data_IF_912081015756
#
_entry.id   IF_912081015756
#
_cell.length_a   1.000
_cell.length_b   1.000
_cell.length_c   1.000
_cell.angle_alpha   90.00
_cell.angle_beta   90.00
_cell.angle_gamma   90.00
#
_symmetry.space_group_name_H-M   'P 1'
#
loop_
_entity.id
_entity.type
_entity.pdbx_description
1 polymer ?
#
# COMPACT_ATOMS: atom_id res chain seq x y z
N UNK A 1 -6.06 -4.89 18.78
CA UNK A 1 -5.63 -3.51 19.01
C UNK A 1 -6.19 -2.23 18.76
N UNK A 2 -6.63 -1.54 19.48
CA UNK A 2 -7.70 -0.18 19.35
C UNK A 2 -7.56 1.09 19.03
N UNK A 3 -8.09 1.68 17.96
CA UNK A 3 -7.75 3.13 17.27
C UNK A 3 -8.13 3.76 18.26
N UNK A 4 -7.29 5.38 18.57
CA UNK A 4 -7.99 6.41 19.29
C UNK A 4 -9.03 7.05 18.84
N UNK A 5 -9.83 7.81 19.37
CA UNK A 5 -11.18 8.54 18.91
C UNK A 5 -10.88 9.55 17.62
N UNK A 6 -9.70 10.44 17.66
CA UNK A 6 -8.67 11.15 16.64
C UNK A 6 -8.58 10.42 15.44
N UNK A 7 -7.97 9.31 15.50
CA UNK A 7 -7.91 7.81 14.70
C UNK A 7 -9.13 7.84 13.43
N UNK A 8 -9.79 7.25 14.39
CA UNK A 8 -11.37 7.00 14.28
C UNK A 8 -11.93 8.05 13.08
N UNK A 9 -12.32 9.28 13.50
CA UNK A 9 -12.66 10.17 12.97
C UNK A 9 -11.96 10.38 11.47
N UNK A 10 -10.75 10.29 11.42
CA UNK A 10 -9.69 10.73 10.34
C UNK A 10 -10.20 9.56 9.04
N UNK A 11 -10.28 8.16 9.45
CA UNK A 11 -10.58 7.00 8.65
C UNK A 11 -11.33 7.04 8.35
N UNK A 12 -12.66 7.49 8.86
CA UNK A 12 -14.18 7.61 8.81
C UNK A 12 -14.64 7.66 6.93
N UNK A 13 -14.24 8.18 6.06
CA UNK A 13 -14.41 8.47 4.79
C UNK A 13 -13.77 7.41 3.89
N UNK A 14 -12.44 6.51 4.22
CA UNK A 14 -11.53 5.56 3.55
C UNK A 14 -12.55 4.80 3.86
N UNK A 15 -13.23 4.44 5.03
CA UNK A 15 -13.80 3.23 4.99
C UNK A 15 -15.54 2.89 4.57
N UNK A 16 -15.88 4.32 4.39
CA UNK A 16 -16.69 4.57 2.98
C UNK A 16 -16.32 4.45 1.01
N UNK A 17 -14.96 3.95 1.29
CA UNK A 17 -14.53 3.85 0.04
C UNK A 17 -14.21 5.13 -0.74
N UNK A 18 -13.61 6.55 -0.03
CA UNK A 18 -13.14 7.87 -0.15
C UNK A 18 -11.61 7.49 -0.69
N UNK A 19 -10.86 8.19 -1.28
CA UNK A 19 -9.85 8.71 -1.39
C UNK A 19 -9.84 10.11 -0.51
N UNK A 20 -8.63 9.86 0.57
CA UNK A 20 -8.46 10.46 1.83
C UNK A 20 -7.15 11.17 1.47
N UNK A 21 -6.37 11.91 2.55
CA UNK A 21 -5.16 12.34 2.92
C UNK A 21 -5.64 11.90 4.38
N UNK A 22 -4.71 11.10 5.13
CA UNK A 22 -4.85 11.26 6.52
C UNK A 22 -4.06 12.00 7.25
N UNK A 23 -4.60 13.40 7.62
CA UNK A 23 -3.43 14.57 8.41
C UNK A 23 -3.37 14.28 9.58
N UNK A 24 -2.62 13.78 10.20
CA UNK A 24 -2.03 13.84 11.60
C UNK A 24 -1.00 14.10 12.33
N UNK A 25 -0.14 14.56 13.51
CA UNK A 25 0.63 14.80 13.63
C UNK A 25 1.74 13.99 13.62
N UNK A 26 3.29 13.64 13.53
CA UNK A 26 4.38 12.64 13.77
C UNK A 26 4.00 12.14 15.12
N UNK A 27 3.99 10.58 15.05
CA UNK A 27 3.51 9.82 16.00
C UNK A 27 2.05 9.78 16.53
N UNK A 28 1.20 10.61 15.73
CA UNK A 28 -0.54 10.23 16.27
C UNK A 28 -0.70 8.95 15.57
N UNK A 29 -0.11 7.73 15.11
CA UNK A 29 -0.35 6.42 14.81
C UNK A 29 -0.99 6.65 13.30
N UNK A 30 -0.30 7.58 12.15
CA UNK A 30 -0.85 7.35 11.00
C UNK A 30 -0.85 5.64 10.40
N UNK A 31 0.03 5.18 10.95
CA UNK A 31 0.08 3.46 10.00
C UNK A 31 -0.94 3.10 10.80
N UNK A 32 -1.25 3.00 11.58
CA UNK A 32 -2.30 2.12 12.77
C UNK A 32 -3.12 2.51 11.98
N UNK A 33 -3.53 3.55 11.73
CA UNK A 33 -5.41 4.11 11.55
C UNK A 33 -5.07 3.33 10.25
N UNK A 34 -4.11 3.95 9.29
CA UNK A 34 -3.77 2.83 7.71
C UNK A 34 -4.06 1.51 7.68
N UNK A 35 -3.23 0.75 8.97
CA UNK A 35 -3.58 -0.71 8.78
C UNK A 35 -5.19 -1.16 9.12
N UNK A 36 -5.76 -0.14 10.47
CA UNK A 36 -7.13 -0.69 10.64
C UNK A 36 -8.41 -0.24 9.32
N UNK A 37 -7.46 0.90 7.99
CA UNK A 37 -8.16 1.03 7.05
C UNK A 37 -7.68 -0.51 5.98
N UNK A 38 -7.25 -1.04 5.95
CA UNK A 38 -6.55 -2.14 4.98
C UNK A 38 -7.42 -3.00 5.56
N UNK A 39 -7.05 -3.84 6.79
CA UNK A 39 -7.67 -4.73 7.55
C UNK A 39 -9.37 -4.86 7.22
N UNK A 40 -10.28 -3.46 7.09
CA UNK A 40 -11.72 -3.34 7.12
C UNK A 40 -11.43 -3.71 5.40
N UNK A 41 -10.83 -2.79 4.40
CA UNK A 41 -11.19 -3.32 3.30
C UNK A 41 -11.21 -4.90 2.74
N UNK A 42 -9.95 -5.59 3.24
CA UNK A 42 -9.62 -7.08 3.10
C UNK A 42 -10.65 -7.92 3.52
N UNK A 43 -11.58 -7.18 4.56
CA UNK A 43 -12.47 -8.04 5.48
C UNK A 43 -14.22 -8.13 4.43
N UNK A 44 -14.06 -6.54 3.50
CA UNK A 44 -15.35 -6.51 3.16
C UNK A 44 -15.11 -6.32 1.26
N UNK A 45 -14.46 -6.12 0.84
CA UNK A 45 -14.30 -6.38 -0.57
C UNK A 45 -13.47 -8.00 -1.06
N UNK A 46 -14.92 -8.33 -1.94
CA UNK A 46 -14.08 -9.95 -2.22
C UNK A 46 -13.00 -9.49 -3.23
N UNK A 47 -11.76 -10.39 -3.07
CA UNK A 47 -10.87 -10.31 -4.12
C UNK A 47 -10.38 -9.50 -3.76
N UNK A 48 -10.32 -8.62 -2.78
CA UNK A 48 -9.09 -7.58 -2.34
C UNK A 48 -7.94 -7.65 -1.98
N UNK A 49 -7.16 -6.71 -2.76
CA UNK A 49 -5.53 -6.43 -2.59
C UNK A 49 -5.14 -5.20 -2.18
N UNK A 50 -4.65 -5.44 -1.70
CA UNK A 50 -3.74 -3.90 -0.65
C UNK A 50 -2.04 -3.95 -1.27
N UNK A 51 -1.47 -2.79 -1.50
CA UNK A 51 -0.23 -2.28 -1.79
C UNK A 51 0.47 -1.31 -0.66
N UNK A 52 0.87 -1.26 0.45
CA UNK A 52 1.52 -0.06 1.20
C UNK A 52 2.72 0.80 0.66
N UNK A 53 3.20 1.62 0.06
CA UNK A 53 3.96 1.95 -0.82
C UNK A 53 4.84 3.42 0.82
N UNK A 54 6.20 2.75 0.30
CA UNK A 54 6.93 3.46 1.52
C UNK A 54 8.31 4.14 0.69
N UNK A 55 8.64 5.45 1.64
CA UNK A 55 10.08 5.85 1.26
C UNK A 55 11.01 5.21 1.63
N UNK A 56 11.14 4.55 2.37
CA UNK A 56 12.57 3.84 2.99
C UNK A 56 12.67 2.28 3.17
N UNK A 57 14.19 1.61 3.08
CA UNK A 57 13.76 0.02 2.89
C UNK A 57 13.24 -0.27 4.79
N UNK A 58 14.29 0.71 5.73
CA UNK A 58 13.86 0.33 7.17
C UNK A 58 12.38 0.33 7.42
N UNK A 59 11.27 1.04 7.05
CA UNK A 59 9.87 1.14 7.13
C UNK A 59 9.34 0.03 6.41
N UNK A 60 10.09 -1.09 5.44
CA UNK A 60 8.61 -2.02 5.10
C UNK A 60 8.90 -2.96 6.08
N UNK A 61 10.61 -3.28 6.94
CA UNK A 61 10.13 -3.96 8.11
C UNK A 61 9.23 -3.63 9.22
N UNK A 62 9.30 -2.51 9.57
CA UNK A 62 8.61 -1.76 10.60
C UNK A 62 6.75 -1.77 10.01
N UNK A 63 6.74 -1.71 9.28
CA UNK A 63 5.40 -1.40 8.89
C UNK A 63 4.63 -2.92 8.49
N UNK A 64 5.44 -3.62 7.81
CA UNK A 64 4.97 -5.27 7.75
C UNK A 64 4.81 -5.58 8.97
N UNK A 65 5.50 -5.07 10.47
CA UNK A 65 5.20 -5.79 12.04
C UNK A 65 3.57 -5.26 12.53
N UNK A 66 3.36 -3.84 12.01
CA UNK A 66 2.48 -3.06 12.69
C UNK A 66 0.87 -3.74 12.03
N UNK A 67 1.01 -3.92 10.57
CA UNK A 67 0.11 -4.51 9.74
C UNK A 67 0.28 -5.70 9.67
N UNK A 68 1.14 -6.77 9.87
CA UNK A 68 0.65 -8.41 10.43
C UNK A 68 -0.14 -8.34 11.73
N UNK A 69 0.12 -7.25 12.94
CA UNK A 69 -0.31 -7.57 14.19
C UNK A 69 -1.67 -6.74 13.99
N UNK A 70 -1.75 -5.92 13.40
CA UNK A 70 -3.12 -5.54 12.75
C UNK A 70 -4.43 -6.46 11.70
N UNK A 71 -3.88 -6.94 11.25
CA UNK A 71 -4.52 -7.62 10.36
C UNK A 71 -4.83 -9.41 11.21
N UNK A 72 -4.23 -10.47 12.23
CA UNK A 72 -4.20 -10.80 12.95
C UNK A 72 -4.03 -12.71 12.47
N UNK A 73 -3.10 -12.36 11.52
CA UNK A 73 -3.28 -13.75 10.51
C UNK A 73 -3.73 -14.07 9.43
N UNK A 74 -4.81 -13.17 9.35
CA UNK A 74 -6.55 -13.79 8.63
C UNK A 74 -6.02 -13.83 7.09
N UNK A 75 -4.85 -12.57 6.35
CA UNK A 75 -4.52 -12.47 5.30
C UNK A 75 -3.31 -12.91 5.34
N UNK A 76 -2.48 -13.27 4.09
CA UNK A 76 -1.70 -13.35 3.62
C UNK A 76 -0.50 -11.95 3.18
N UNK A 77 0.39 -11.69 4.29
CA UNK A 77 1.25 -10.75 3.85
C UNK A 77 2.69 -10.71 3.30
N UNK A 78 3.06 -9.85 2.70
CA UNK A 78 4.72 -9.79 2.25
C UNK A 78 5.37 -8.66 2.20
N UNK A 79 6.65 -8.48 2.14
CA UNK A 79 7.12 -7.45 2.42
C UNK A 79 8.79 -7.51 1.71
N UNK A 80 8.26 -6.26 0.55
CA UNK A 80 9.87 -6.20 -0.21
C UNK A 80 10.66 -5.14 -0.58
N UNK A 81 11.50 -4.95 0.04
CA UNK A 81 12.79 -4.32 -0.16
C UNK A 81 13.84 -4.41 -1.35
N UNK A 82 14.70 -3.16 -1.65
CA UNK A 82 15.62 -3.59 -2.02
C UNK A 82 16.69 -3.90 -1.60
N UNK A 83 17.53 -5.14 -2.16
CA UNK A 83 18.43 -5.87 -1.47
C UNK A 83 18.14 -7.27 -0.87
N UNK A 84 16.97 -7.87 -1.91
CA UNK A 84 16.86 -9.19 -1.23
C UNK A 84 17.24 -10.15 -1.90
N UNK A 85 18.54 -10.20 -2.36
CA UNK A 85 19.05 -11.36 -3.34
C UNK A 85 18.01 -11.78 -4.70
N UNK A 86 17.57 -13.22 -5.10
CA UNK A 86 17.20 -14.00 -5.43
C UNK A 86 15.72 -14.60 -4.79
N UNK A 87 14.76 -13.63 -5.50
CA UNK A 87 13.31 -13.76 -4.77
C UNK A 87 12.33 -13.91 -6.06
N UNK A 88 10.97 -14.42 -5.75
CA UNK A 88 10.08 -14.48 -6.94
C UNK A 88 9.92 -13.07 -7.58
N UNK A 89 9.08 -13.65 -8.64
CA UNK A 89 8.76 -12.02 -9.12
C UNK A 89 7.81 -11.48 -8.30
N UNK A 90 7.60 -10.11 -8.24
CA UNK A 90 6.79 -8.69 -7.57
C UNK A 90 5.41 -8.84 -8.46
N UNK A 91 5.04 -9.50 -10.00
CA UNK A 91 3.48 -10.13 -10.33
C UNK A 91 3.72 -11.25 -9.38
N UNK A 92 3.97 -12.35 -9.36
CA UNK A 92 3.83 -13.21 -8.93
C UNK A 92 3.92 -13.56 -7.58
N UNK A 93 4.36 -12.83 -6.54
CA UNK A 93 4.21 -12.38 -5.27
C UNK A 93 2.83 -11.51 -5.09
N UNK A 94 2.38 -10.66 -5.96
CA UNK A 94 1.03 -9.77 -5.76
C UNK A 94 -0.07 -10.90 -6.01
N UNK A 95 0.32 -11.76 -6.91
CA UNK A 95 -0.96 -12.52 -7.23
C UNK A 95 -1.25 -13.30 -5.85
N UNK A 96 0.18 -14.11 -5.36
CA UNK A 96 -0.22 -14.69 -4.27
C UNK A 96 -0.17 -14.40 -3.16
N UNK A 97 -0.37 -13.35 -2.51
CA UNK A 97 -0.37 -12.59 -1.38
C UNK A 97 -1.62 -11.09 -1.37
N UNK A 98 -2.06 -11.28 -0.15
CA UNK A 98 -3.75 -10.08 -0.03
C UNK A 98 -3.03 -8.62 0.18
N UNK A 99 -2.15 -8.66 1.00
CA UNK A 99 -1.15 -7.36 1.28
C UNK A 99 0.28 -7.23 0.82
N UNK A 100 0.69 -6.73 0.12
CA UNK A 100 2.17 -6.43 0.42
C UNK A 100 2.44 -4.67 0.28
N UNK A 101 3.85 -4.72 0.98
CA UNK A 101 4.69 -3.47 1.86
C UNK A 101 5.83 -3.53 1.20
N UNK A 102 6.30 -2.41 -0.14
CA UNK A 102 7.10 -2.09 -0.94
C UNK A 102 7.46 -0.59 -0.71
N UNK A 103 9.06 -0.53 -0.88
CA UNK A 103 9.45 0.88 -1.54
C UNK A 103 8.55 0.98 -2.67
N UNK A 104 8.48 2.51 -3.05
CA UNK A 104 7.80 2.85 -4.04
C UNK A 104 8.90 2.72 -5.33
N UNK A 105 9.76 2.82 -5.55
CA UNK A 105 10.68 2.09 -6.38
C UNK A 105 10.21 0.49 -6.67
N UNK A 106 9.98 -0.58 -5.94
CA UNK A 106 9.79 -1.83 -6.71
C UNK A 106 8.23 -1.51 -7.24
N UNK A 107 7.55 -1.01 -7.01
CA UNK A 107 6.03 -0.83 -7.45
C UNK A 107 6.51 -0.35 -8.93
N UNK A 108 7.24 1.04 -9.07
CA UNK A 108 7.29 1.79 -10.21
C UNK A 108 8.28 0.89 -11.13
N UNK A 109 8.89 -0.18 -11.01
CA UNK A 109 9.95 -1.22 -11.50
C UNK A 109 8.91 -2.24 -12.04
N UNK A 110 8.04 -2.93 -11.25
CA UNK A 110 7.00 -3.74 -11.46
C UNK A 110 5.94 -3.64 -12.23
N UNK A 111 5.77 -2.46 -12.14
CA UNK A 111 4.70 -1.25 -13.09
C UNK A 111 5.00 -1.63 -14.59
N UNK A 112 6.63 -1.50 -14.60
CA UNK A 112 7.22 -1.15 -16.06
C UNK A 112 7.86 -2.45 -16.70
N UNK A 113 7.70 -3.26 -15.84
CA UNK A 113 8.46 -4.75 -16.51
C UNK A 113 8.15 -5.50 -17.24
N UNK A 114 8.94 -5.63 -18.30
CA UNK A 114 8.31 -6.84 -19.76
C UNK A 114 8.26 -8.05 -19.17
N UNK A 115 8.50 -8.70 -18.34
CA UNK A 115 9.03 -9.71 -17.46
C UNK A 115 7.61 -9.78 -16.89
N UNK A 116 7.00 -11.13 -17.42
CA UNK A 116 5.60 -11.43 -16.57
C UNK A 116 5.21 -11.83 -15.20
N UNK A 117 6.35 -12.61 -14.95
CA UNK A 117 6.56 -12.91 -13.24
C UNK A 117 6.90 -11.49 -12.27
N UNK A 118 7.46 -10.60 -13.13
CA UNK A 118 7.38 -9.09 -12.25
C UNK A 118 6.57 -8.64 -12.74
N UNK A 119 5.95 -8.41 -13.70
CA UNK A 119 5.10 -7.08 -14.16
C UNK A 119 3.57 -7.20 -13.07
N UNK A 120 3.42 -5.60 -13.10
CA UNK A 120 2.11 -6.08 -12.41
C UNK A 120 1.25 -5.02 -13.19
N UNK A 121 -0.03 -4.83 -12.70
CA UNK A 121 -1.28 -3.51 -13.13
C UNK A 121 -1.44 -3.07 -12.25
N UNK A 122 -1.62 -1.79 -11.80
CA UNK A 122 -2.32 -0.41 -10.58
C UNK A 122 -3.60 -1.22 -10.89
N UNK A 123 -4.78 -1.46 -11.83
CA UNK A 123 -5.94 -2.20 -11.43
C UNK A 123 -5.80 -3.14 -10.67
N UNK A 124 -4.75 -4.16 -10.59
CA UNK A 124 -4.71 -5.40 -9.20
C UNK A 124 -5.16 -4.93 -8.01
N UNK A 125 -4.43 -3.57 -7.75
CA UNK A 125 -5.06 -3.40 -6.29
C UNK A 125 -6.14 -2.39 -6.01
N UNK A 126 -6.70 -3.05 -5.34
CA UNK A 126 -7.97 -2.02 -4.82
C UNK A 126 -7.89 -1.30 -3.50
N UNK A 127 -6.56 -1.49 -3.13
CA UNK A 127 -6.33 0.02 -2.07
C UNK A 127 -5.06 0.14 -2.70
N UNK A 128 -4.72 1.60 -2.50
CA UNK A 128 -3.19 1.63 -2.02
C UNK A 128 -2.95 2.85 -1.33
N UNK A 129 -2.18 2.28 -0.48
CA UNK A 129 -1.28 2.95 0.83
C UNK A 129 -0.53 3.98 0.65
N UNK A 130 -0.24 5.18 0.26
CA UNK A 130 0.62 5.83 0.44
C UNK A 130 1.49 6.58 1.88
N UNK A 131 2.59 5.67 2.20
CA UNK A 131 3.37 6.56 3.69
C UNK A 131 4.18 7.84 2.96
N UNK A 132 4.20 9.00 4.21
CA UNK A 132 4.33 10.21 3.44
C UNK A 132 4.25 10.93 2.27
N UNK A 133 2.56 10.35 2.26
CA UNK A 133 2.23 10.63 0.57
C UNK A 133 2.76 12.19 0.00
N UNK A 134 3.33 13.41 1.30
CA UNK A 134 3.50 14.53 0.80
C UNK A 134 4.87 14.80 -0.16
N UNK A 135 5.24 13.49 -0.48
CA UNK A 135 6.16 13.26 -1.33
C UNK A 135 5.89 13.01 -2.91
N UNK A 136 4.34 13.11 -3.00
CA UNK A 136 3.70 12.63 -3.96
C UNK A 136 3.75 14.36 -4.95
N UNK A 137 4.83 14.53 -5.40
CA UNK A 137 4.70 16.11 -6.36
C UNK A 137 5.71 16.12 -6.91
N UNK A 138 6.11 16.58 -8.43
CA UNK A 138 7.01 16.51 -9.34
C UNK A 138 7.31 15.42 -10.04
N UNK A 139 8.47 14.96 -10.08
CA UNK A 139 9.34 13.99 -10.84
C UNK A 139 9.69 12.64 -9.91
N UNK A 140 8.81 12.80 -8.47
CA UNK A 140 9.18 11.86 -7.28
C UNK A 140 8.92 10.34 -7.71
N UNK A 141 8.96 9.44 -7.38
CA UNK A 141 8.79 7.85 -7.94
C UNK A 141 6.94 8.02 -7.13
N UNK A 142 6.73 8.29 -6.63
CA UNK A 142 4.95 8.53 -5.66
C UNK A 142 4.54 9.17 -6.92
N UNK A 143 4.83 10.44 -7.59
CA UNK A 143 3.90 11.46 -8.57
C UNK A 143 3.76 10.50 -10.10
N UNK A 144 4.84 9.61 -10.22
CA UNK A 144 5.21 8.70 -11.23
C UNK A 144 3.81 7.52 -11.51
N UNK A 145 3.58 7.01 -10.43
CA UNK A 145 2.54 5.44 -10.02
C UNK A 145 1.41 6.44 -9.63
N UNK A 146 1.31 7.76 -9.39
CA UNK A 146 -0.11 8.23 -9.41
C UNK A 146 -0.64 9.09 -10.53
N UNK A 147 0.49 9.70 -11.46
CA UNK A 147 0.10 10.04 -13.03
C UNK A 147 -0.16 8.83 -13.68
N UNK A 148 -0.40 7.38 -13.56
CA UNK A 148 -0.42 6.70 -13.97
C UNK A 148 -1.86 6.46 -13.60
N UNK A 149 -2.24 6.30 -12.78
CA UNK A 149 -3.21 6.01 -12.13
C UNK A 149 -4.56 7.22 -12.51
N UNK A 150 -3.96 7.98 -13.04
CA UNK A 150 -4.99 9.41 -13.61
C UNK A 150 -4.98 9.30 -14.66
N UNK A 151 -4.36 8.29 -15.84
CA UNK A 151 -4.10 8.63 -16.87
C UNK A 151 -5.09 7.28 -17.01
N UNK A 152 -5.22 6.30 -16.25
CA UNK A 152 -6.24 4.98 -16.45
C UNK A 152 -7.27 5.94 -16.07
N UNK A 153 -7.58 6.37 -14.90
CA UNK A 153 -8.72 7.38 -14.72
C UNK A 153 -9.27 8.19 -15.90
N UNK A 154 -8.79 8.85 -16.34
CA UNK A 154 -9.03 9.92 -17.70
C UNK A 154 -9.12 9.25 -18.67
N UNK A 155 -8.85 8.00 -19.03
CA UNK A 155 -9.15 6.97 -20.11
C UNK A 155 -10.49 6.50 -20.50
N UNK A 156 -11.18 6.62 -19.16
CA UNK A 156 -12.28 5.91 -19.26
C UNK A 156 -13.57 7.08 -18.91
#
# INVERSE_FOLDING_TARGET
>A
MELRSYQWEVIMPALEGKNIIIWLPTGAGKTRAAAYVAKRHLETVDGAKVVVLVNRVHLVTQHGEEFRRMLDGRWTVTTLSGDMGPRAGFGHLARCHDLLICTAELLQMALTSPEEEEHVELTVFSLIVVDECHHTHKDTVYNVIMSQYLELKLQR
#
